data_IF_469446200583
#
_entry.id   IF_469446200583
#
_cell.length_a   1.000
_cell.length_b   1.000
_cell.length_c   1.000
_cell.angle_alpha   90.00
_cell.angle_beta   90.00
_cell.angle_gamma   90.00
#
_symmetry.space_group_name_H-M   'P 1'
#
loop_
_entity.id
_entity.type
_entity.pdbx_description
1 polymer ?
#
# COMPACT_ATOMS: atom_id res chain seq x y z
N UNK A 1 -3.74 6.13 2.81
CA UNK A 1 -2.35 6.56 3.47
C UNK A 1 -2.95 6.90 4.84
N UNK A 2 -4.31 7.05 5.46
CA UNK A 2 -4.37 7.68 6.78
C UNK A 2 -4.37 7.50 7.68
N UNK A 3 -4.65 5.35 7.92
CA UNK A 3 -4.64 4.41 8.52
C UNK A 3 -3.26 4.97 9.40
N UNK A 4 -3.12 5.32 10.88
CA UNK A 4 -1.92 4.85 11.78
C UNK A 4 -1.64 3.21 11.97
N UNK A 5 -2.77 2.74 11.71
CA UNK A 5 -2.02 1.02 11.36
C UNK A 5 -2.39 0.50 10.31
N UNK A 6 -1.10 0.24 9.49
CA UNK A 6 -1.86 -0.90 8.24
C UNK A 6 -1.74 -2.33 8.23
N UNK A 7 -1.02 -2.42 9.14
CA UNK A 7 -1.07 -3.92 9.08
C UNK A 7 -2.50 -4.18 9.82
N UNK A 8 -3.28 -3.83 10.82
CA UNK A 8 -4.34 -4.20 11.16
C UNK A 8 -5.44 -3.97 9.70
N UNK A 9 -5.37 -2.89 8.69
CA UNK A 9 -6.26 -2.68 7.84
C UNK A 9 -5.96 -3.94 6.58
N UNK A 10 -4.72 -4.29 6.18
CA UNK A 10 -4.71 -5.72 5.62
C UNK A 10 -5.05 -6.14 6.21
N UNK A 11 -4.91 -6.87 7.45
CA UNK A 11 -5.48 -7.91 8.22
C UNK A 11 -6.38 -8.08 7.84
N UNK A 12 -7.59 -6.97 8.40
CA UNK A 12 -8.90 -6.99 8.26
C UNK A 12 -9.43 -7.18 6.92
N UNK A 13 -9.03 -7.00 5.65
CA UNK A 13 -9.23 -7.00 4.50
C UNK A 13 -9.24 -8.38 3.82
N UNK A 14 -8.17 -9.12 4.86
CA UNK A 14 -7.97 -10.79 4.39
C UNK A 14 -9.53 -10.97 5.30
N UNK A 15 -9.39 -10.86 6.42
CA UNK A 15 -10.52 -11.25 7.07
C UNK A 15 -11.98 -11.31 6.65
N UNK A 16 -12.30 -10.44 6.23
CA UNK A 16 -13.58 -10.18 5.73
C UNK A 16 -13.84 -10.90 4.01
N UNK A 17 -13.06 -11.17 3.40
CA UNK A 17 -12.95 -11.56 2.15
C UNK A 17 -13.27 -13.27 1.81
N UNK A 18 -13.92 -13.67 1.20
CA UNK A 18 -14.27 -15.09 1.02
C UNK A 18 -12.68 -16.11 0.44
N UNK A 19 -12.36 -17.16 0.94
CA UNK A 19 -11.18 -17.34 0.04
C UNK A 19 -11.41 -17.21 -0.90
N UNK A 20 -10.39 -16.56 -1.72
CA UNK A 20 -9.58 -16.46 -3.46
C UNK A 20 -10.53 -15.03 -3.69
N UNK A 21 -11.00 -14.55 -2.88
CA UNK A 21 -11.62 -12.82 -3.45
C UNK A 21 -10.23 -12.38 -3.73
N UNK A 22 -10.82 -10.69 -4.51
CA UNK A 22 -9.35 -10.42 -4.38
C UNK A 22 -9.56 -8.88 -4.31
N UNK A 23 -8.68 -7.49 -4.06
CA UNK A 23 -8.69 -6.13 -3.68
C UNK A 23 -8.07 -5.76 -5.21
N UNK A 24 -8.92 -4.53 -5.34
CA UNK A 24 -8.34 -3.77 -6.06
C UNK A 24 -8.06 -2.21 -5.59
N UNK A 25 -7.16 -1.73 -5.41
CA UNK A 25 -7.02 -0.02 -4.83
C UNK A 25 -6.16 0.96 -5.71
N UNK A 26 -6.74 1.92 -5.75
CA UNK A 26 -5.60 3.11 -5.97
C UNK A 26 -4.83 3.62 -4.72
N UNK A 27 -3.78 4.02 -4.38
CA UNK A 27 -3.59 4.71 -3.26
C UNK A 27 -2.26 5.18 -3.57
N UNK A 28 -1.90 6.22 -2.89
CA UNK A 28 -0.61 6.84 -3.26
C UNK A 28 0.93 6.10 -2.59
N UNK A 29 1.77 5.70 -3.37
CA UNK A 29 2.89 4.71 -2.76
C UNK A 29 4.00 5.75 -3.23
N UNK A 30 5.38 5.03 -1.92
CA UNK A 30 6.66 5.32 -2.14
C UNK A 30 7.18 4.37 -3.06
N UNK A 31 8.60 4.90 -3.60
CA UNK A 31 10.35 4.11 -4.17
C UNK A 31 10.11 3.26 -3.14
N UNK A 32 11.02 2.68 -2.84
CA UNK A 32 11.43 1.45 -1.71
C UNK A 32 12.94 2.20 -1.04
N UNK A 33 13.92 3.43 -1.75
CA UNK A 33 14.89 3.87 -1.28
C UNK A 33 14.26 5.37 -0.51
N UNK A 34 12.94 5.75 0.04
CA UNK A 34 12.12 6.29 0.34
C UNK A 34 12.24 6.11 2.04
N UNK A 35 13.00 6.68 2.75
CA UNK A 35 12.55 6.67 4.28
C UNK A 35 11.31 7.40 4.88
N UNK A 36 10.60 7.23 5.44
CA UNK A 36 9.45 7.46 6.38
C UNK A 36 9.58 9.12 6.70
N UNK A 37 10.37 9.96 6.82
CA UNK A 37 11.00 10.50 7.15
C UNK A 37 11.28 12.15 5.68
N UNK A 38 11.59 11.34 4.76
CA UNK A 38 12.16 11.64 3.07
C UNK A 38 10.06 11.48 2.73
N UNK A 39 9.69 10.74 3.21
CA UNK A 39 7.96 10.82 2.45
C UNK A 39 7.62 12.21 3.27
N UNK A 40 7.84 12.04 5.10
CA UNK A 40 7.29 13.26 5.78
C UNK A 40 7.56 14.63 5.01
N UNK A 41 9.13 15.03 4.59
CA UNK A 41 9.26 15.71 3.66
C UNK A 41 8.35 16.34 2.90
N UNK A 42 8.23 15.61 1.89
CA UNK A 42 7.69 15.79 0.28
C UNK A 42 6.25 16.05 0.83
N UNK A 43 5.59 16.21 1.81
CA UNK A 43 4.35 16.39 2.38
C UNK A 43 3.34 15.67 3.63
N UNK A 44 2.08 15.55 3.72
CA UNK A 44 1.73 15.85 4.38
C UNK A 44 0.90 14.21 4.81
N UNK A 45 0.40 14.20 6.21
CA UNK A 45 -0.55 13.32 6.16
C UNK A 45 -2.06 13.21 5.51
N UNK A 46 -2.71 14.14 5.87
CA UNK A 46 -3.86 14.38 5.04
C UNK A 46 -3.84 14.49 3.74
N UNK A 47 -2.31 14.83 2.92
CA UNK A 47 -2.69 14.67 1.42
C UNK A 47 -2.17 12.92 1.33
N UNK A 48 -2.11 12.54 2.41
CA UNK A 48 -2.13 10.87 1.75
C UNK A 48 -0.14 10.71 1.85
N UNK A 49 0.65 11.39 1.79
CA UNK A 49 1.84 11.63 1.01
C UNK A 49 3.22 10.81 2.80
N UNK A 50 3.07 11.37 3.81
CA UNK A 50 3.48 11.34 4.59
C UNK A 50 3.76 9.64 5.57
N UNK A 51 2.21 9.27 5.08
CA UNK A 51 1.65 7.66 4.92
C UNK A 51 1.39 7.16 4.32
N UNK A 52 2.26 6.95 3.62
CA UNK A 52 2.22 6.27 2.21
C UNK A 52 3.20 5.48 2.51
N UNK A 53 2.74 3.88 2.22
CA UNK A 53 3.93 2.82 2.26
C UNK A 53 4.75 2.41 0.83
N UNK A 54 5.79 2.37 1.03
CA UNK A 54 6.51 1.92 -0.62
C UNK A 54 5.98 0.62 -0.86
N UNK A 55 6.34 0.57 -2.29
CA UNK A 55 6.44 -0.84 -3.06
C UNK A 55 6.36 -2.02 -2.11
N UNK A 56 7.79 -2.15 -1.62
CA UNK A 56 8.16 -3.55 -0.66
C UNK A 56 7.42 -3.85 0.06
N UNK A 57 6.84 -2.41 1.55
CA UNK A 57 6.10 -2.27 2.48
C UNK A 57 4.46 -2.97 2.24
N UNK A 58 4.16 -2.43 0.81
CA UNK A 58 3.08 -3.26 0.38
C UNK A 58 2.47 -4.48 -0.09
N UNK A 59 3.56 -4.68 -0.92
CA UNK A 59 3.79 -6.51 -1.25
C UNK A 59 3.98 -7.11 0.09
N UNK A 60 5.00 -7.18 1.03
CA UNK A 60 4.80 -7.59 1.87
C UNK A 60 4.09 -7.56 2.94
N UNK A 61 3.44 -6.72 3.55
CA UNK A 61 1.99 -6.39 4.32
C UNK A 61 1.23 -7.39 3.74
N UNK A 62 1.17 -6.92 2.49
CA UNK A 62 -0.37 -8.09 1.85
C UNK A 62 0.10 -9.33 2.26
N UNK A 63 1.36 -10.17 1.56
CA UNK A 63 1.37 -11.30 1.64
C UNK A 63 1.33 -12.01 2.98
N UNK A 64 1.75 -10.69 4.44
CA UNK A 64 1.98 -11.54 5.74
C UNK A 64 0.32 -11.61 6.08
N UNK A 65 -0.52 -10.47 5.43
CA UNK A 65 -1.69 -10.88 6.01
C UNK A 65 -3.15 -11.82 5.01
N UNK A 66 -1.48 -12.72 4.19
CA UNK A 66 -2.53 -14.15 3.22
C UNK A 66 -2.99 -13.89 2.39
N UNK A 67 -2.76 -12.69 1.69
CA UNK A 67 -2.60 -12.53 0.13
C UNK A 67 -1.46 -13.03 -1.16
N UNK A 68 -2.35 -13.64 -2.10
CA UNK A 68 -1.05 -13.48 -2.78
C UNK A 68 -1.33 -13.62 -4.35
N UNK A 69 -0.18 -13.49 -4.95
CA UNK A 69 -0.55 -12.61 -6.47
C UNK A 69 -0.53 -11.60 -6.22
N UNK A 70 0.27 -11.01 -5.72
CA UNK A 70 0.01 -9.58 -5.61
C UNK A 70 0.99 -8.39 -6.44
N UNK A 71 0.19 -7.54 -6.74
CA UNK A 71 1.00 -6.47 -7.83
C UNK A 71 1.01 -4.63 -7.07
N UNK A 72 2.43 -3.90 -7.31
CA UNK A 72 1.87 -2.72 -7.27
C UNK A 72 2.44 -2.04 -8.43
N UNK A 73 1.48 -1.62 -9.02
CA UNK A 73 2.31 -0.52 -10.24
C UNK A 73 1.72 0.80 -10.22
N UNK A 74 3.00 1.49 -10.44
CA UNK A 74 2.98 2.99 -10.34
C UNK A 74 2.39 3.18 -12.10
N UNK A 75 1.34 4.56 -11.91
CA UNK A 75 0.55 5.33 -12.79
C UNK A 75 1.37 6.57 -13.07
N UNK A 76 1.14 7.67 -12.29
CA UNK A 76 1.57 8.97 -12.41
C UNK A 76 2.16 9.38 -10.98
N UNK A 77 3.11 9.88 -11.46
CA UNK A 77 4.06 10.97 -10.10
C UNK A 77 2.80 11.88 -9.39
N UNK A 78 2.88 11.72 -8.15
CA UNK A 78 2.19 13.00 -7.36
C UNK A 78 3.33 13.79 -6.85
N UNK A 79 4.67 13.54 -5.99
CA UNK A 79 5.65 13.99 -5.78
C UNK A 79 6.85 13.09 -6.01
N UNK A 80 8.18 13.95 -6.00
CA UNK A 80 9.51 12.98 -6.09
C UNK A 80 9.60 11.79 -5.94
N UNK A 81 9.71 10.67 -6.18
CA UNK A 81 10.19 9.56 -6.06
C UNK A 81 8.43 8.70 -5.22
N UNK A 82 7.47 9.53 -5.41
CA UNK A 82 6.49 8.85 -4.90
C UNK A 82 4.65 9.01 -5.83
N UNK A 83 4.36 8.00 -5.90
CA UNK A 83 3.54 8.08 -7.43
C UNK A 83 2.12 7.53 -6.76
N UNK A 84 0.93 7.77 -7.57
CA UNK A 84 -0.27 6.98 -7.43
C UNK A 84 -0.47 5.55 -7.94
N UNK A 85 -0.58 4.91 -7.06
CA UNK A 85 -0.43 3.04 -8.10
C UNK A 85 -1.40 2.55 -7.68
N UNK A 86 -1.85 1.16 -8.79
CA UNK A 86 -2.78 0.32 -8.72
C UNK A 86 -1.93 -1.06 -8.08
N UNK A 87 -2.59 -1.04 -7.17
CA UNK A 87 -2.71 -2.51 -5.86
C UNK A 87 -3.80 -3.09 -6.19
N UNK A 88 -3.07 -4.79 -6.21
CA UNK A 88 -4.08 -5.50 -6.67
C UNK A 88 -3.55 -7.17 -5.98
N UNK A 89 -4.26 -7.72 -5.19
CA UNK A 89 -3.90 -8.98 -5.04
C UNK A 89 -5.25 -9.86 -4.52
N UNK A 90 -4.94 -11.40 -4.74
CA UNK A 90 -6.16 -12.36 -4.38
C UNK A 90 -5.53 -12.95 -2.78
N UNK A 91 -6.87 -12.98 -1.99
CA UNK A 91 -6.76 -14.01 -0.73
C UNK A 91 -6.57 -15.28 -0.96
N UNK A 92 -5.48 -15.62 -0.48
CA UNK A 92 -5.44 -17.04 -0.48
C UNK A 92 -6.39 -18.32 -0.35
N UNK A 93 -6.56 -19.44 -0.74
CA UNK A 93 -7.84 -20.23 -1.02
C UNK A 93 -7.89 -21.09 0.56
#
# INVERSE_FOLDING_TARGET
>A
NLSTDKAAVLAEMARVLRPGGRIGISDVVAEDDLTPDDRAKRGSYVGCIAGALSRTEYVSGLEAAGFDDVSVEFTHAVADGMHSAIVKARKAA
#
